data_IF_008302838294
#
_entry.id   IF_008302838294
#
_cell.length_a   1.000
_cell.length_b   1.000
_cell.length_c   1.000
_cell.angle_alpha   90.00
_cell.angle_beta   90.00
_cell.angle_gamma   90.00
#
_symmetry.space_group_name_H-M   'P 1'
#
loop_
_entity.id
_entity.type
_entity.pdbx_description
1 polymer ?
#
# COMPACT_ATOMS: atom_id res chain seq x y z
N UNK A 1 -35.00 9.60 -12.51
CA UNK A 1 -35.83 8.63 -11.06
C UNK A 1 -35.46 9.52 -9.91
N UNK A 2 -34.55 10.35 -9.45
CA UNK A 2 -34.30 11.07 -8.71
C UNK A 2 -35.39 11.44 -7.73
N UNK A 3 -35.47 12.62 -8.44
CA UNK A 3 -37.11 13.01 -7.26
C UNK A 3 -37.79 11.91 -6.73
N UNK A 4 -38.14 10.80 -7.43
CA UNK A 4 -39.18 9.83 -7.39
C UNK A 4 -38.75 9.10 -6.08
N UNK A 5 -37.33 8.45 -6.66
CA UNK A 5 -36.91 7.64 -5.83
C UNK A 5 -36.30 8.22 -4.16
N UNK A 6 -36.04 9.40 -4.15
CA UNK A 6 -35.80 9.87 -2.75
C UNK A 6 -36.81 10.16 -2.31
N UNK A 7 -38.34 10.48 -3.20
CA UNK A 7 -39.32 10.36 -2.15
C UNK A 7 -39.77 9.40 -1.70
N UNK A 8 -39.61 8.09 -2.34
CA UNK A 8 -40.37 6.98 -1.82
C UNK A 8 -39.25 6.77 -0.42
N UNK A 9 -37.71 6.60 -0.54
CA UNK A 9 -36.80 6.59 0.22
C UNK A 9 -37.40 7.45 1.60
N UNK A 10 -37.66 8.18 1.56
CA UNK A 10 -38.56 9.46 2.46
C UNK A 10 -39.54 8.70 3.26
N UNK A 11 -40.35 8.35 2.32
CA UNK A 11 -41.78 8.14 3.26
C UNK A 11 -41.34 6.16 3.70
N UNK A 12 -40.55 5.14 3.34
CA UNK A 12 -39.82 4.11 3.69
C UNK A 12 -39.66 4.49 5.04
N UNK A 13 -38.38 5.31 4.84
CA UNK A 13 -37.76 5.55 6.47
C UNK A 13 -38.75 5.86 7.41
N UNK A 14 -39.41 6.82 7.01
CA UNK A 14 -40.65 7.32 7.97
C UNK A 14 -41.24 6.04 8.69
N UNK A 15 -42.21 5.22 7.66
CA UNK A 15 -42.52 4.42 8.44
C UNK A 15 -42.07 2.98 8.80
N UNK A 16 -40.48 2.31 8.77
CA UNK A 16 -40.03 1.42 8.88
C UNK A 16 -39.03 1.59 9.72
N UNK A 17 -38.47 2.97 10.25
CA UNK A 17 -37.71 3.30 11.36
C UNK A 17 -38.01 4.62 12.40
N UNK A 18 -39.27 5.29 11.60
CA UNK A 18 -40.14 6.30 12.52
C UNK A 18 -39.08 7.91 12.41
N UNK A 19 -38.36 7.49 11.01
CA UNK A 19 -36.95 9.02 10.81
C UNK A 19 -37.80 9.28 9.59
N UNK A 20 -38.07 10.65 9.00
CA UNK A 20 -38.53 11.25 8.12
C UNK A 20 -37.20 12.10 7.87
N UNK A 21 -36.58 12.21 6.56
CA UNK A 21 -35.52 13.04 6.34
C UNK A 21 -35.81 14.21 6.29
N UNK A 22 -34.87 15.72 6.68
CA UNK A 22 -35.11 17.04 6.42
C UNK A 22 -34.61 17.61 5.31
N UNK A 23 -35.03 18.73 4.63
CA UNK A 23 -35.05 19.41 3.38
C UNK A 23 -33.34 19.12 2.95
N UNK A 24 -32.72 19.46 3.92
CA UNK A 24 -31.28 19.65 4.94
C UNK A 24 -30.57 18.29 3.74
N UNK A 25 -31.20 17.20 4.40
CA UNK A 25 -30.57 15.52 4.46
C UNK A 25 -30.95 15.41 3.21
N UNK A 26 -31.91 15.60 2.00
CA UNK A 26 -32.43 15.00 0.93
C UNK A 26 -31.39 16.22 -0.11
N UNK A 27 -30.54 17.61 0.31
CA UNK A 27 -29.63 17.62 -0.29
C UNK A 27 -28.14 17.20 -0.15
N UNK A 28 -28.14 16.66 1.42
CA UNK A 28 -26.95 16.12 1.27
C UNK A 28 -26.92 14.63 0.57
N UNK A 29 -28.57 14.13 0.27
CA UNK A 29 -28.33 12.87 -0.42
C UNK A 29 -28.01 13.19 -1.72
N UNK A 30 -28.35 14.05 -2.49
CA UNK A 30 -27.98 14.57 -4.29
C UNK A 30 -26.34 14.85 -4.47
N UNK A 31 -26.12 15.68 -3.07
CA UNK A 31 -24.12 15.56 -3.64
C UNK A 31 -23.80 14.99 -2.98
N UNK A 32 -24.08 13.38 -2.43
CA UNK A 32 -23.54 11.99 -2.33
C UNK A 32 -23.64 11.29 -3.70
N UNK A 33 -24.67 11.38 -4.17
CA UNK A 33 -25.61 10.95 -5.47
C UNK A 33 -24.16 11.68 -6.59
N UNK A 34 -24.04 13.14 -6.76
CA UNK A 34 -22.86 13.32 -7.86
C UNK A 34 -21.47 13.01 -7.17
N UNK A 35 -21.16 12.59 -6.48
CA UNK A 35 -19.77 11.66 -6.03
C UNK A 35 -19.18 12.68 -5.69
N UNK A 36 -19.38 13.69 -4.61
CA UNK A 36 -19.20 14.88 -4.19
C UNK A 36 -19.69 14.43 -2.38
N UNK A 37 -18.13 15.47 -1.81
CA UNK A 37 -18.09 15.21 -0.38
C UNK A 37 -19.61 15.97 0.09
N UNK A 38 -20.45 15.44 0.94
CA UNK A 38 -21.99 16.15 1.79
C UNK A 38 -21.19 16.51 3.50
N UNK A 39 -20.70 17.62 3.25
CA UNK A 39 -20.27 17.97 4.83
C UNK A 39 -21.83 18.15 5.83
N UNK A 40 -21.82 17.69 6.78
CA UNK A 40 -22.89 17.89 7.43
C UNK A 40 -22.61 17.75 9.20
N UNK A 41 -22.61 18.32 10.24
CA UNK A 41 -22.56 18.73 11.25
C UNK A 41 -23.12 17.04 11.85
N UNK A 42 -22.49 16.64 13.05
CA UNK A 42 -22.52 15.47 13.71
C UNK A 42 -24.15 15.23 14.93
N UNK A 43 -24.85 14.65 14.22
CA UNK A 43 -26.48 14.56 14.69
C UNK A 43 -27.27 14.82 13.43
N UNK A 44 -27.26 15.36 12.34
CA UNK A 44 -27.36 15.83 11.64
C UNK A 44 -28.21 14.74 10.68
N UNK A 45 -28.01 13.36 11.14
CA UNK A 45 -28.29 11.70 10.48
C UNK A 45 -27.30 11.57 9.61
N UNK A 46 -26.36 11.52 9.08
CA UNK A 46 -25.94 11.11 8.27
C UNK A 46 -25.62 9.62 7.63
N UNK A 47 -26.27 9.09 8.83
CA UNK A 47 -26.35 7.66 7.89
C UNK A 47 -28.02 7.28 7.50
N UNK A 48 -29.18 8.49 8.01
CA UNK A 48 -30.22 8.23 7.54
C UNK A 48 -30.08 9.38 5.89
N UNK A 49 -29.39 9.82 5.66
CA UNK A 49 -28.92 10.88 4.56
C UNK A 49 -28.07 9.77 3.35
N UNK A 50 -27.44 8.59 3.89
CA UNK A 50 -26.64 7.80 2.86
C UNK A 50 -27.51 6.98 1.82
N UNK A 51 -28.88 6.71 2.94
CA UNK A 51 -29.72 5.57 2.13
C UNK A 51 -30.67 6.32 0.93
N UNK A 52 -30.63 7.43 0.69
CA UNK A 52 -31.39 8.29 -0.57
C UNK A 52 -30.48 8.18 -1.91
N UNK A 53 -29.23 8.34 -1.59
CA UNK A 53 -28.39 7.87 -3.01
C UNK A 53 -28.02 6.17 -2.81
N UNK A 54 -27.98 5.15 -1.37
CA UNK A 54 -27.63 3.96 -1.64
C UNK A 54 -28.73 3.60 -2.29
N UNK A 55 -29.77 3.79 -2.09
CA UNK A 55 -31.03 3.05 -2.82
C UNK A 55 -31.08 3.42 -4.48
N UNK A 56 -31.07 4.84 -4.98
CA UNK A 56 -31.04 5.19 -6.11
C UNK A 56 -29.63 4.34 -6.89
N UNK A 57 -28.88 3.96 -6.55
CA UNK A 57 -27.24 3.70 -7.08
C UNK A 57 -27.90 2.01 -6.82
N UNK A 58 -28.13 1.50 -6.06
CA UNK A 58 -28.41 0.14 -5.83
C UNK A 58 -29.74 -0.48 -7.35
N UNK A 59 -30.23 0.34 -7.62
CA UNK A 59 -31.18 0.28 -8.59
C UNK A 59 -30.72 -0.57 -9.84
N UNK A 60 -29.11 0.11 -9.93
CA UNK A 60 -28.72 -0.95 -11.14
C UNK A 60 -27.94 -1.89 -10.99
N UNK A 61 -27.92 -2.65 -9.61
CA UNK A 61 -27.98 -4.07 -9.46
C UNK A 61 -26.25 -4.79 -9.41
N UNK A 62 -25.61 -3.29 -9.49
CA UNK A 62 -24.25 -3.11 -9.53
C UNK A 62 -23.50 -3.67 -8.30
N UNK A 63 -24.21 -3.85 -7.24
CA UNK A 63 -23.98 -3.41 -6.08
C UNK A 63 -23.53 -2.07 -5.78
N UNK A 64 -23.52 -1.93 -4.15
CA UNK A 64 -23.11 -0.41 -3.71
C UNK A 64 -22.59 -0.87 -2.34
N UNK A 65 -21.04 0.15 -1.94
CA UNK A 65 -20.72 -0.21 -0.87
C UNK A 65 -20.56 1.01 0.46
N UNK A 66 -21.09 0.67 1.29
CA UNK A 66 -21.07 2.02 2.63
C UNK A 66 -20.10 1.01 3.28
N UNK A 67 -19.42 2.27 3.18
CA UNK A 67 -17.79 1.96 4.39
C UNK A 67 -17.77 2.92 5.43
N UNK A 68 -17.44 2.13 6.30
CA UNK A 68 -17.36 3.10 7.79
C UNK A 68 -16.18 2.51 8.69
N UNK A 69 -15.62 3.08 9.81
CA UNK A 69 -14.65 3.10 10.44
C UNK A 69 -14.08 1.44 10.65
N UNK A 70 -15.00 1.15 11.50
CA UNK A 70 -15.35 -0.01 12.37
C UNK A 70 -16.97 -0.90 12.17
N UNK A 71 -16.45 -2.03 12.40
CA UNK A 71 -17.39 -3.77 12.15
C UNK A 71 -18.52 -3.15 13.43
N UNK A 72 -18.36 -2.54 13.95
CA UNK A 72 -19.80 -2.58 15.20
C UNK A 72 -19.99 -1.57 14.23
N UNK A 73 -20.31 -0.14 13.91
CA UNK A 73 -20.23 0.73 13.09
C UNK A 73 -21.30 -0.17 12.19
N UNK A 74 -20.66 -0.78 11.42
CA UNK A 74 -20.99 -1.37 10.02
C UNK A 74 -22.01 -2.23 9.74
N UNK A 75 -22.10 -3.04 11.31
CA UNK A 75 -23.49 -4.17 11.13
C UNK A 75 -24.37 -3.55 12.04
N UNK A 76 -24.28 -1.87 12.98
CA UNK A 76 -25.35 -1.57 13.74
C UNK A 76 -26.11 -0.84 12.39
N UNK A 77 -25.52 0.35 11.52
CA UNK A 77 -26.03 0.91 10.79
C UNK A 77 -27.01 -0.21 9.60
N UNK A 78 -26.05 -1.23 8.88
CA UNK A 78 -27.11 -2.22 8.58
C UNK A 78 -28.08 -2.46 9.19
N UNK A 79 -28.30 -2.86 10.67
CA UNK A 79 -29.24 -3.51 10.87
C UNK A 79 -30.52 -2.80 11.59
N UNK A 80 -29.61 -1.04 11.31
CA UNK A 80 -31.03 -0.15 11.50
C UNK A 80 -31.25 0.35 10.43
N UNK A 81 -30.33 0.47 9.25
CA UNK A 81 -31.18 1.05 7.77
C UNK A 81 -31.89 0.00 6.58
N UNK A 82 -31.07 -1.28 7.22
CA UNK A 82 -31.86 -2.20 7.01
C UNK A 82 -33.22 -2.68 6.08
N UNK A 83 -34.20 -2.62 7.43
CA UNK A 83 -35.69 -2.45 6.60
C UNK A 83 -36.02 -1.64 5.99
N UNK A 84 -35.40 -0.23 5.50
CA UNK A 84 -35.87 0.78 4.70
C UNK A 84 -35.44 0.39 3.20
N UNK A 85 -34.26 -0.67 3.25
CA UNK A 85 -34.04 -1.27 1.99
C UNK A 85 -34.87 -2.63 1.74
N UNK A 86 -34.58 -3.40 2.50
CA UNK A 86 -35.63 -4.68 2.34
C UNK A 86 -36.84 -4.16 2.05
N UNK A 87 -37.63 -3.13 2.68
CA UNK A 87 -39.08 -2.89 2.44
C UNK A 87 -39.41 -1.99 1.08
N UNK A 88 -38.06 -1.82 0.44
CA UNK A 88 -38.08 -1.62 -1.11
C UNK A 88 -37.93 -2.84 -1.60
N UNK A 89 -37.39 -4.17 -1.46
CA UNK A 89 -37.12 -5.62 -2.29
C UNK A 89 -35.48 -5.58 -2.51
N UNK A 90 -34.79 -4.44 -1.62
CA UNK A 90 -33.15 -5.00 -1.73
C UNK A 90 -32.63 -6.06 -0.66
N UNK A 91 -31.77 -6.31 -1.25
CA UNK A 91 -31.16 -7.11 -0.24
C UNK A 91 -29.82 -6.51 0.48
N UNK A 92 -29.74 -6.35 1.78
CA UNK A 92 -28.62 -5.88 2.98
C UNK A 92 -27.40 -6.90 2.85
N UNK A 93 -26.21 -7.06 2.88
CA UNK A 93 -24.95 -7.84 3.31
C UNK A 93 -24.54 -6.81 4.08
N UNK A 94 -23.71 -7.38 5.06
CA UNK A 94 -22.80 -6.69 5.86
C UNK A 94 -21.28 -7.61 5.66
N UNK A 95 -20.40 -6.93 6.09
CA UNK A 95 -18.85 -7.40 5.77
C UNK A 95 -18.33 -7.66 7.39
N UNK A 96 -17.90 -9.10 7.53
CA UNK A 96 -17.15 -8.67 9.25
C UNK A 96 -16.16 -9.50 9.36
N UNK A 97 -15.01 -9.00 10.03
CA UNK A 97 -13.57 -9.47 10.05
C UNK A 97 -13.59 -10.95 9.89
N UNK A 98 -14.73 -11.85 10.89
CA UNK A 98 -14.15 -13.25 11.00
C UNK A 98 -15.44 -13.79 10.16
N UNK A 99 -15.26 -13.24 9.05
CA UNK A 99 -16.43 -14.52 8.06
C UNK A 99 -15.70 -15.22 6.98
N UNK A 100 -15.80 -16.54 6.27
CA UNK A 100 -16.03 -17.14 5.56
C UNK A 100 -15.73 -16.71 4.36
N UNK A 101 -15.15 -17.10 3.02
CA UNK A 101 -15.81 -16.90 1.40
C UNK A 101 -16.71 -16.69 1.22
N UNK A 102 -17.12 -18.14 1.63
CA UNK A 102 -18.83 -18.16 1.65
C UNK A 102 -20.10 -17.04 1.83
N UNK A 103 -19.77 -16.65 3.34
CA UNK A 103 -20.51 -15.86 4.27
C UNK A 103 -20.36 -14.64 3.18
N UNK A 104 -18.88 -14.24 2.81
CA UNK A 104 -18.44 -12.58 2.16
C UNK A 104 -18.97 -12.77 1.12
N UNK A 105 -18.96 -14.04 -0.02
CA UNK A 105 -19.82 -14.10 -1.34
C UNK A 105 -20.89 -13.90 -1.05
N UNK A 106 -21.64 -14.31 -0.42
CA UNK A 106 -22.99 -13.99 0.07
C UNK A 106 -23.62 -12.32 -0.04
N UNK A 107 -22.47 -11.75 1.06
CA UNK A 107 -22.95 -10.31 1.17
C UNK A 107 -22.34 -9.53 0.41
N UNK A 108 -21.48 -9.86 -0.73
CA UNK A 108 -21.26 -8.71 -1.56
C UNK A 108 -21.91 -9.19 -3.15
N UNK A 109 -22.92 -10.13 -3.04
CA UNK A 109 -24.02 -10.30 -3.91
C UNK A 109 -25.26 -9.77 -3.53
N UNK A 110 -25.71 -9.38 -2.50
CA UNK A 110 -26.37 -8.17 -2.17
C UNK A 110 -26.42 -7.18 -2.79
N UNK A 111 -27.17 -6.22 -3.29
CA UNK A 111 -27.44 -4.90 -3.56
C UNK A 111 -26.75 -3.62 -3.27
N UNK A 112 -26.84 -4.07 -1.63
CA UNK A 112 -26.05 -3.01 -0.77
C UNK A 112 -24.89 -3.75 0.09
N UNK A 113 -24.23 -3.85 0.52
CA UNK A 113 -22.98 -4.44 1.68
C UNK A 113 -22.60 -3.17 2.04
N UNK A 114 -22.60 -3.12 3.18
CA UNK A 114 -21.71 -2.77 4.78
C UNK A 114 -20.71 -3.29 4.89
N UNK A 115 -19.37 -2.35 5.29
CA UNK A 115 -18.27 -2.74 5.64
C UNK A 115 -16.87 -2.15 6.49
N UNK A 116 -16.27 -2.56 6.57
CA UNK A 116 -14.99 -1.43 6.43
C UNK A 116 -14.02 -0.99 5.53
N UNK A 117 -12.88 -0.19 5.53
CA UNK A 117 -12.22 0.07 4.72
C UNK A 117 -11.43 -1.03 4.32
N UNK A 118 -10.90 -1.35 5.65
CA UNK A 118 -9.88 -2.60 5.78
C UNK A 118 -10.50 -3.93 5.93
N UNK A 119 -11.53 -4.28 5.60
CA UNK A 119 -12.18 -5.61 4.79
C UNK A 119 -12.09 -5.83 3.56
N UNK A 120 -12.64 -4.35 3.13
CA UNK A 120 -12.79 -4.35 1.24
C UNK A 120 -11.65 -4.27 1.05
N UNK A 121 -10.41 -3.65 1.51
CA UNK A 121 -9.31 -3.88 0.58
C UNK A 121 -8.60 -4.83 1.09
N UNK A 122 -8.67 -5.53 2.02
CA UNK A 122 -8.08 -6.80 2.18
C UNK A 122 -8.88 -7.94 1.54
N UNK A 123 -10.16 -7.90 1.22
CA UNK A 123 -11.22 -8.77 0.04
C UNK A 123 -10.60 -8.78 -0.94
N UNK A 124 -10.13 -7.18 -1.35
CA UNK A 124 -9.60 -7.18 -2.68
C UNK A 124 -8.15 -7.52 -2.90
N UNK A 125 -7.53 -7.93 -1.85
CA UNK A 125 -6.04 -8.42 -1.81
C UNK A 125 -6.06 -9.97 -1.95
N UNK A 126 -6.79 -10.41 -1.49
CA UNK A 126 -7.29 -11.80 -1.15
C UNK A 126 -7.62 -12.51 -2.08
N UNK A 127 -8.72 -11.83 -3.20
CA UNK A 127 -9.39 -12.29 -4.42
C UNK A 127 -8.11 -11.83 -5.67
N UNK A 128 -7.22 -11.00 -5.65
CA UNK A 128 -6.01 -11.17 -6.38
C UNK A 128 -5.07 -12.09 -6.06
N UNK A 129 -4.98 -12.86 -5.55
CA UNK A 129 -4.34 -13.81 -4.77
C UNK A 129 -4.82 -15.27 -5.01
N UNK A 130 -6.37 -15.47 -5.25
CA UNK A 130 -6.86 -16.82 -5.39
C UNK A 130 -6.62 -17.25 -7.44
N UNK A 131 -6.65 -18.48 -7.29
CA UNK A 131 -6.56 -18.99 -8.62
C UNK A 131 -7.54 -19.29 -9.24
N UNK A 132 -8.68 -18.76 -9.02
CA UNK A 132 -9.66 -18.73 -9.58
C UNK A 132 -10.36 -18.34 -10.10
N UNK A 133 -11.25 -17.84 -10.78
CA UNK A 133 -12.40 -17.01 -11.02
C UNK A 133 -13.39 -17.33 -10.03
N UNK A 134 -13.72 -18.25 -9.82
CA UNK A 134 -15.40 -18.55 -9.09
C UNK A 134 -14.75 -18.26 -7.49
N UNK A 135 -13.44 -18.32 -7.10
CA UNK A 135 -13.63 -18.40 -5.73
C UNK A 135 -13.41 -16.56 -5.13
N UNK A 136 -13.43 -15.87 -6.19
CA UNK A 136 -13.48 -14.59 -6.01
C UNK A 136 -14.75 -13.98 -5.27
N UNK A 137 -14.70 -13.63 -4.05
CA UNK A 137 -15.96 -12.89 -3.27
C UNK A 137 -16.67 -11.14 -3.67
N UNK A 138 -15.66 -10.37 -4.33
CA UNK A 138 -16.01 -9.55 -4.57
C UNK A 138 -16.31 -8.99 -6.05
N UNK A 139 -17.77 -8.36 -6.50
CA UNK A 139 -18.30 -7.97 -7.48
C UNK A 139 -17.40 -6.59 -8.15
N UNK A 140 -18.28 -6.03 -9.09
CA UNK A 140 -17.88 -4.93 -10.09
C UNK A 140 -17.28 -3.55 -9.04
N UNK A 141 -16.68 -3.17 -8.58
CA UNK A 141 -16.74 -1.68 -8.68
C UNK A 141 -17.49 -0.67 -8.63
N UNK A 142 -18.95 -0.29 -8.40
CA UNK A 142 -19.85 0.59 -8.52
C UNK A 142 -19.97 1.98 -7.94
N UNK A 143 -20.14 2.01 -6.86
CA UNK A 143 -20.40 2.69 -6.17
C UNK A 143 -19.67 2.61 -4.93
N UNK A 144 -19.55 3.88 -4.46
CA UNK A 144 -19.61 3.88 -2.48
C UNK A 144 -19.31 4.56 -1.59
N UNK A 145 -19.76 4.67 -0.72
CA UNK A 145 -20.46 5.75 0.37
C UNK A 145 -19.57 5.46 1.32
N UNK A 146 -18.36 6.68 1.55
CA UNK A 146 -17.28 6.76 2.72
C UNK A 146 -17.88 7.98 3.78
N UNK A 147 -18.30 7.04 5.08
CA UNK A 147 -18.72 7.55 6.54
C UNK A 147 -17.43 7.64 6.79
N UNK A 148 -17.31 9.13 7.66
CA UNK A 148 -15.90 9.87 8.34
C UNK A 148 -14.99 9.77 7.11
N UNK A 149 -15.00 10.36 6.09
CA UNK A 149 -14.15 10.26 4.61
C UNK A 149 -12.82 11.04 5.09
N UNK A 150 -12.61 12.00 6.15
CA UNK A 150 -11.55 12.30 6.35
C UNK A 150 -10.32 11.63 7.16
N UNK A 151 -10.89 10.62 8.41
CA UNK A 151 -10.23 9.24 9.25
C UNK A 151 -9.85 8.75 7.83
N UNK A 152 -10.85 8.30 7.20
CA UNK A 152 -10.29 6.97 5.75
C UNK A 152 -9.62 7.66 4.61
N UNK A 153 -9.67 8.51 4.29
CA UNK A 153 -9.00 9.27 2.81
C UNK A 153 -8.34 10.28 3.13
N UNK A 154 -7.47 10.95 4.41
CA UNK A 154 -6.70 11.39 4.84
C UNK A 154 -5.80 10.57 5.81
N UNK A 155 -6.31 10.33 7.15
CA UNK A 155 -5.71 9.64 7.98
C UNK A 155 -5.25 8.14 8.25
N UNK A 156 -5.58 7.56 7.44
CA UNK A 156 -5.30 5.98 7.20
C UNK A 156 -5.12 5.62 5.40
N UNK A 157 -5.12 6.63 4.62
CA UNK A 157 -4.78 6.63 3.46
C UNK A 157 -2.70 6.08 3.50
N UNK A 158 -2.74 6.44 4.03
CA UNK A 158 -1.01 6.84 4.93
C UNK A 158 -0.40 5.17 5.07
N UNK A 159 -1.27 4.11 5.45
CA UNK A 159 -0.83 3.09 5.81
C UNK A 159 -1.38 1.94 4.76
N UNK A 160 -0.28 0.97 4.35
CA UNK A 160 -0.52 0.27 3.02
C UNK A 160 -0.71 -0.77 3.46
N UNK A 161 -2.27 -1.68 3.46
CA UNK A 161 -2.92 -3.15 3.54
C UNK A 161 -2.00 -4.03 3.05
N UNK A 162 -1.36 -4.55 4.04
CA UNK A 162 -0.16 -5.90 3.65
C UNK A 162 -0.63 -7.09 4.07
N UNK A 163 -1.08 -8.51 3.24
CA UNK A 163 -1.17 -9.69 3.80
C UNK A 163 0.42 -10.52 3.71
N UNK A 164 0.39 -10.52 5.13
CA UNK A 164 1.47 -11.38 5.31
C UNK A 164 1.41 -12.64 5.76
N UNK A 165 2.04 -13.94 4.89
CA UNK A 165 1.93 -15.44 5.62
C UNK A 165 2.52 -16.01 5.90
N UNK A 166 2.85 -17.01 6.83
CA UNK A 166 3.89 -17.94 7.45
C UNK A 166 4.91 -18.24 6.39
N UNK A 167 5.60 -18.09 6.79
CA UNK A 167 6.73 -19.23 5.50
C UNK A 167 7.29 -20.47 6.42
N UNK A 168 7.22 -20.84 5.54
CA UNK A 168 7.44 -22.69 6.29
C UNK A 168 8.21 -22.80 6.50
N UNK A 169 9.25 -22.67 5.34
CA UNK A 169 10.54 -22.75 5.51
C UNK A 169 11.81 -21.41 5.55
N UNK A 170 12.06 -21.46 7.03
CA UNK A 170 13.33 -20.45 7.37
C UNK A 170 14.64 -21.23 6.64
N UNK A 171 14.20 -20.65 5.05
CA UNK A 171 15.68 -21.51 4.52
C UNK A 171 17.34 -20.60 4.99
N UNK A 172 17.74 -20.94 5.20
CA UNK A 172 19.14 -20.55 5.71
C UNK A 172 20.06 -20.44 4.65
N UNK A 173 19.47 -19.67 3.28
CA UNK A 173 20.15 -19.82 2.31
C UNK A 173 21.40 -18.39 2.37
N UNK A 174 21.23 -17.55 3.38
CA UNK A 174 22.05 -16.74 4.03
C UNK A 174 23.33 -16.95 4.75
N UNK A 175 22.94 -19.00 5.68
CA UNK A 175 23.93 -19.89 6.02
C UNK A 175 24.65 -20.53 4.98
N UNK A 176 23.95 -21.15 4.04
CA UNK A 176 24.61 -21.62 3.01
C UNK A 176 25.69 -20.73 1.98
N UNK A 177 25.35 -19.78 1.84
CA UNK A 177 26.12 -18.51 0.91
C UNK A 177 27.14 -18.06 1.54
N UNK A 178 27.13 -17.62 2.84
CA UNK A 178 27.73 -16.96 3.60
C UNK A 178 29.69 -17.47 3.42
N UNK A 179 29.64 -18.78 3.59
CA UNK A 179 30.70 -19.43 3.67
C UNK A 179 31.67 -18.97 2.06
N UNK A 180 30.74 -19.09 1.19
CA UNK A 180 31.33 -18.49 -0.28
C UNK A 180 31.76 -17.30 -0.38
N UNK A 181 30.57 -16.07 0.11
CA UNK A 181 30.71 -14.86 -0.16
C UNK A 181 32.15 -14.29 0.72
N UNK A 182 32.20 -15.12 2.12
CA UNK A 182 33.40 -15.12 2.94
C UNK A 182 34.60 -15.64 2.48
N UNK A 183 35.01 -16.26 1.60
CA UNK A 183 35.86 -16.94 1.27
C UNK A 183 36.27 -16.08 -0.43
N UNK A 184 35.26 -15.52 -1.35
CA UNK A 184 35.85 -14.55 -2.41
C UNK A 184 36.22 -13.38 -1.49
N UNK A 185 35.77 -13.15 -0.55
CA UNK A 185 35.97 -11.51 0.25
C UNK A 185 37.57 -11.80 0.67
N UNK A 186 38.11 -13.00 1.40
CA UNK A 186 39.34 -13.39 1.64
C UNK A 186 40.26 -12.92 0.89
N UNK A 187 39.95 -13.79 -0.26
CA UNK A 187 40.55 -13.44 -1.34
C UNK A 187 40.66 -12.22 -2.42
N UNK A 188 39.83 -11.68 -2.16
CA UNK A 188 39.49 -10.04 -2.52
C UNK A 188 40.57 -9.44 -1.81
N UNK A 189 40.82 -9.32 -0.14
CA UNK A 189 41.34 -8.93 0.43
C UNK A 189 43.11 -9.49 -0.17
N UNK A 190 43.32 -10.47 0.32
CA UNK A 190 45.11 -11.12 0.00
C UNK A 190 44.97 -10.28 -1.59
N UNK A 191 44.31 -10.27 -2.26
CA UNK A 191 45.20 -9.84 -3.90
C UNK A 191 45.09 -7.90 -3.92
N UNK A 192 44.19 -7.52 -2.93
CA UNK A 192 43.77 -6.34 -2.49
C UNK A 192 45.76 -5.67 -1.83
N UNK A 193 45.98 -6.28 -0.63
CA UNK A 193 47.42 -6.07 -0.30
C UNK A 193 48.72 -6.26 -0.55
N UNK A 194 48.15 -7.36 -1.58
CA UNK A 194 49.76 -7.72 -2.98
C UNK A 194 49.62 -6.11 -3.70
N UNK A 195 48.51 -5.92 -3.91
CA UNK A 195 48.32 -4.63 -4.85
C UNK A 195 48.79 -3.56 -4.14
N UNK A 196 48.90 -3.02 -3.04
CA UNK A 196 49.36 -2.54 -1.75
C UNK A 196 50.51 -2.64 -1.58
N UNK A 197 51.36 -3.15 -1.80
CA UNK A 197 52.73 -3.46 -1.31
C UNK A 197 53.42 -3.00 -2.87
N UNK A 198 53.00 -3.36 -3.51
CA UNK A 198 53.57 -2.75 -4.94
C UNK A 198 53.67 -1.48 -5.38
N UNK A 199 52.15 -1.29 -5.17
CA UNK A 199 51.79 0.25 -4.83
C UNK A 199 53.01 0.94 -3.87
N UNK A 200 52.99 0.47 -2.55
CA UNK A 200 54.21 1.14 -1.74
C UNK A 200 55.43 1.07 -1.92
N UNK A 201 56.21 0.20 -2.76
CA UNK A 201 57.07 0.07 -3.69
C UNK A 201 57.64 1.01 -4.36
N UNK A 202 56.65 1.31 -5.55
CA UNK A 202 56.27 2.39 -6.88
C UNK A 202 56.87 3.78 -5.81
N UNK A 203 56.15 4.19 -4.52
CA UNK A 203 55.98 5.36 -4.02
C UNK A 203 57.45 5.40 -3.25
N UNK A 204 58.21 4.27 -2.28
CA UNK A 204 59.50 4.21 -2.19
C UNK A 204 60.68 4.42 -3.44
N UNK A 205 60.33 3.94 -4.81
CA UNK A 205 61.50 3.60 -5.74
C UNK A 205 61.08 5.35 -6.35
N UNK A 206 60.19 6.19 -6.20
CA UNK A 206 59.83 7.31 -7.42
C UNK A 206 59.28 6.88 -8.54
N UNK A 207 58.61 5.80 -8.71
CA UNK A 207 58.22 5.51 -9.65
C UNK A 207 56.73 5.83 -10.08
N UNK A 208 56.44 7.15 -9.87
CA UNK A 208 54.98 6.98 -9.47
C UNK A 208 54.29 7.59 -11.02
N UNK A 209 55.24 7.85 -12.20
CA UNK A 209 54.75 8.72 -13.56
C UNK A 209 54.54 7.01 -14.07
N UNK A 210 54.19 6.26 -14.13
CA UNK A 210 53.92 5.16 -14.94
C UNK A 210 52.43 4.54 -14.99
N UNK A 211 52.07 4.05 -16.00
CA UNK A 211 50.26 3.42 -16.31
C UNK A 211 49.79 2.30 -14.80
N UNK A 212 51.27 1.66 -14.95
CA UNK A 212 51.06 0.00 -14.15
C UNK A 212 50.85 1.17 -12.78
N UNK A 213 51.42 1.93 -12.07
CA UNK A 213 51.30 2.81 -10.94
C UNK A 213 49.65 3.51 -10.64
N UNK A 214 49.35 3.49 -11.75
CA UNK A 214 47.90 4.29 -11.52
C UNK A 214 46.93 3.77 -12.17
N UNK A 215 47.20 2.53 -12.70
CA UNK A 215 46.23 1.08 -12.60
C UNK A 215 46.17 0.23 -11.05
N UNK A 216 47.62 0.24 -10.49
CA UNK A 216 47.34 -0.13 -8.92
C UNK A 216 46.93 0.82 -8.16
N UNK A 217 46.95 1.63 -8.33
CA UNK A 217 45.84 2.68 -7.55
C UNK A 217 44.79 2.64 -7.95
N UNK A 218 44.14 2.47 -8.82
CA UNK A 218 42.92 2.22 -9.10
C UNK A 218 42.27 0.95 -8.66
N UNK A 219 42.68 -0.14 -9.15
CA UNK A 219 42.38 -1.44 -8.36
C UNK A 219 42.61 -1.47 -7.36
N UNK A 220 43.35 -0.83 -6.19
CA UNK A 220 43.60 -1.16 -5.11
C UNK A 220 42.12 -0.04 -4.12
N UNK A 221 41.76 1.20 -4.97
CA UNK A 221 41.29 2.25 -4.08
C UNK A 221 39.43 1.36 -4.72
N UNK A 222 39.60 0.88 -6.01
CA UNK A 222 37.97 0.32 -5.97
C UNK A 222 37.91 -0.94 -5.14
N UNK A 223 38.91 -1.75 -5.61
CA UNK A 223 38.59 -3.27 -4.89
C UNK A 223 38.46 -3.46 -2.87
N UNK A 224 39.21 -2.30 -2.20
CA UNK A 224 38.58 -1.74 -1.05
C UNK A 224 38.82 -0.77 -0.73
N UNK A 225 37.71 0.27 -1.23
CA UNK A 225 37.69 1.36 -0.65
C UNK A 225 38.41 2.24 0.77
N UNK A 226 37.71 1.01 1.67
CA UNK A 226 37.89 1.38 3.08
C UNK A 226 39.28 0.99 3.75
N UNK A 227 40.22 0.36 3.22
CA UNK A 227 41.35 0.02 3.43
C UNK A 227 42.24 0.98 4.04
N UNK A 228 42.84 0.75 5.30
CA UNK A 228 43.29 1.63 6.35
C UNK A 228 44.58 1.93 5.68
N UNK A 229 45.17 1.01 5.51
CA UNK A 229 46.61 1.59 4.77
C UNK A 229 46.55 2.42 3.77
N UNK A 230 45.74 2.19 2.69
CA UNK A 230 45.62 3.69 1.64
C UNK A 230 44.93 4.41 2.05
N UNK A 231 43.85 4.69 2.86
CA UNK A 231 43.41 5.76 3.25
C UNK A 231 44.87 6.30 3.96
N UNK A 232 45.49 6.12 4.89
CA UNK A 232 46.60 6.53 5.59
C UNK A 232 47.53 7.19 4.85
N UNK A 233 48.08 6.40 3.40
CA UNK A 233 48.66 7.39 2.64
C UNK A 233 48.21 8.14 1.63
N UNK A 234 47.09 8.14 1.37
CA UNK A 234 46.20 9.51 0.71
C UNK A 234 46.30 10.48 2.07
N UNK A 235 45.79 10.41 2.80
CA UNK A 235 45.95 11.48 4.31
C UNK A 235 47.33 12.41 4.32
N UNK A 236 48.22 11.33 4.01
CA UNK A 236 49.40 11.69 4.38
C UNK A 236 50.66 12.56 3.21
N UNK A 237 49.84 11.91 2.06
CA UNK A 237 50.59 12.58 0.90
C UNK A 237 49.53 13.13 -0.28
N UNK A 238 49.51 14.66 -0.01
CA UNK A 238 49.04 14.92 -0.64
C UNK A 238 48.55 14.77 -2.45
N UNK A 239 50.38 14.42 -2.98
CA UNK A 239 50.28 14.41 -4.30
C UNK A 239 49.57 12.92 -4.71
N UNK A 240 49.27 11.64 -3.99
CA UNK A 240 49.04 10.83 -4.03
C UNK A 240 47.09 10.79 -4.27
N UNK A 241 46.56 11.68 -3.36
CA UNK A 241 45.49 12.58 -3.41
C UNK A 241 45.04 12.65 -4.62
N UNK A 242 45.83 13.66 -5.10
CA UNK A 242 45.34 14.39 -6.60
C UNK A 242 45.41 13.49 -7.40
N UNK A 243 46.60 12.72 -7.43
CA UNK A 243 46.97 11.65 -8.45
C UNK A 243 45.49 10.71 -8.98
N UNK A 244 45.15 9.95 -7.64
CA UNK A 244 43.83 9.38 -7.06
C UNK A 244 43.08 10.26 -7.63
N UNK A 245 42.65 11.27 -7.39
CA UNK A 245 41.09 11.87 -8.17
C UNK A 245 41.71 12.09 -9.57
N UNK A 246 42.46 12.27 -10.38
CA UNK A 246 43.18 12.34 -11.83
C UNK A 246 43.24 10.93 -12.45
N UNK A 247 43.31 9.84 -12.14
CA UNK A 247 43.48 8.61 -12.07
C UNK A 247 41.77 8.13 -11.82
N UNK A 248 40.95 8.45 -10.78
CA UNK A 248 39.20 7.75 -10.97
C UNK A 248 38.79 8.44 -12.34
N UNK A 249 38.85 9.76 -12.44
CA UNK A 249 38.41 10.34 -13.63
C UNK A 249 38.73 10.01 -15.02
N UNK A 250 40.24 9.15 -15.26
CA UNK A 250 40.77 8.92 -16.53
C UNK A 250 40.29 7.72 -16.63
N UNK A 251 39.74 6.49 -15.58
CA UNK A 251 39.14 5.42 -15.98
C UNK A 251 37.79 5.20 -15.95
N UNK A 252 37.12 6.14 -15.47
CA UNK A 252 35.66 6.49 -15.53
C UNK A 252 35.13 7.24 -16.66
N UNK A 253 35.96 7.37 -17.46
CA UNK A 253 35.42 8.32 -18.91
C UNK A 253 35.76 7.72 -19.71
N UNK A 254 36.30 6.76 -19.63
CA UNK A 254 36.84 5.52 -20.65
C UNK A 254 35.77 4.00 -21.03
N UNK A 255 34.74 4.23 -19.87
CA UNK A 255 34.22 2.88 -19.64
C UNK A 255 32.65 3.42 -20.08
#
# INVERSE_FOLDING_TARGET
>A
ILPEAFAVVRETAKRNINMRHFDVQILGGIVLHRGMIAEMVTGEGKTLVATLPIYLNALASRGVHLVTVNDYLAQRDRNWMGPVYEALGLTVGVIQHDMDDEARGAAYNCDITYGTNNEFGFDYLRDNMKMKKEDIVQRDFYYAIIDEVDSILIDEARTPLIISGPVEETYHRYDEVTPFINRLYQRQEALIKGYLNRLDESLKSQKTDTDEFNELLYIVHKGSPKEKKLLKMIADNAFLKRKLDEVISSFERKG
#
